data_IF_397870675944
#
_entry.id   IF_397870675944
#
_cell.length_a   1.000
_cell.length_b   1.000
_cell.length_c   1.000
_cell.angle_alpha   90.00
_cell.angle_beta   90.00
_cell.angle_gamma   90.00
#
_symmetry.space_group_name_H-M   'P 1'
#
loop_
_entity.id
_entity.type
_entity.pdbx_description
1 polymer ?
#
# COMPACT_ATOMS: atom_id res chain seq x y z
N UNK A 1 -9.65 -32.99 -7.37
CA UNK A 1 -9.61 -31.97 -6.55
C UNK A 1 -9.59 -30.46 -7.52
N UNK A 2 -10.60 -30.07 -7.30
CA UNK A 2 -10.77 -28.61 -8.47
C UNK A 2 -9.81 -27.61 -8.23
N UNK A 3 -8.38 -27.66 -8.76
CA UNK A 3 -7.67 -26.35 -8.65
C UNK A 3 -8.45 -25.46 -8.70
N UNK A 4 -9.22 -24.25 -7.86
CA UNK A 4 -9.46 -22.90 -7.40
C UNK A 4 -8.50 -22.32 -8.02
N UNK A 5 -8.35 -21.20 -9.28
CA UNK A 5 -7.54 -20.42 -9.54
C UNK A 5 -7.21 -19.81 -8.95
N UNK A 6 -5.73 -18.94 -8.38
CA UNK A 6 -5.41 -18.51 -7.45
C UNK A 6 -5.76 -16.81 -7.73
N UNK A 7 -6.71 -16.85 -6.42
CA UNK A 7 -7.69 -15.56 -6.26
C UNK A 7 -7.25 -14.21 -6.66
N UNK A 8 -6.03 -13.90 -7.77
CA UNK A 8 -5.54 -12.91 -8.40
C UNK A 8 -5.75 -12.99 -9.76
N UNK A 9 -5.90 -14.41 -10.21
CA UNK A 9 -6.20 -14.03 -11.51
C UNK A 9 -7.52 -13.47 -12.20
N UNK A 10 -7.19 -12.43 -13.09
CA UNK A 10 -8.80 -12.15 -14.02
C UNK A 10 -9.80 -12.82 -13.96
N UNK A 11 -10.81 -12.71 -13.56
CA UNK A 11 -12.40 -13.37 -13.64
C UNK A 11 -12.85 -12.47 -14.94
N UNK A 12 -14.04 -13.02 -15.61
CA UNK A 12 -14.89 -12.71 -16.26
C UNK A 12 -16.23 -12.06 -15.88
N UNK A 13 -16.79 -11.11 -16.45
CA UNK A 13 -17.63 -10.68 -16.37
C UNK A 13 -18.73 -11.90 -15.78
N UNK A 14 -19.10 -12.63 -16.90
CA UNK A 14 -20.12 -14.08 -16.38
C UNK A 14 -20.11 -14.58 -14.56
N UNK A 15 -18.69 -14.35 -14.84
CA UNK A 15 -18.31 -14.93 -13.27
C UNK A 15 -18.22 -14.15 -12.27
N UNK A 16 -17.93 -12.99 -12.36
CA UNK A 16 -18.10 -11.86 -11.51
C UNK A 16 -19.91 -12.12 -11.52
N UNK A 17 -20.20 -12.25 -11.93
CA UNK A 17 -21.64 -11.93 -11.86
C UNK A 17 -22.36 -13.28 -11.41
N UNK A 18 -21.54 -14.62 -11.04
CA UNK A 18 -21.95 -16.25 -10.68
C UNK A 18 -21.65 -16.21 -9.41
N UNK A 19 -20.59 -15.08 -8.96
CA UNK A 19 -19.68 -15.22 -7.62
C UNK A 19 -20.64 -15.07 -6.52
N UNK A 20 -20.00 -15.43 -5.46
CA UNK A 20 -20.83 -15.28 -4.13
C UNK A 20 -20.66 -13.81 -3.65
N UNK A 21 -21.96 -13.22 -3.35
CA UNK A 21 -21.57 -11.91 -2.63
C UNK A 21 -20.99 -11.68 -1.25
N UNK A 22 -21.63 -12.38 -0.55
CA UNK A 22 -20.61 -12.92 0.95
C UNK A 22 -19.37 -12.87 1.10
N UNK A 23 -18.75 -13.18 -0.46
CA UNK A 23 -17.05 -13.94 -0.14
C UNK A 23 -16.48 -12.92 -1.27
N UNK A 24 -14.81 -12.81 -0.90
CA UNK A 24 -13.82 -12.06 -1.46
C UNK A 24 -14.30 -12.70 -3.07
N UNK A 25 -14.29 -11.70 -3.94
CA UNK A 25 -13.91 -11.98 -5.60
C UNK A 25 -13.03 -11.56 -6.15
N UNK A 26 -12.26 -12.56 -6.80
CA UNK A 26 -11.41 -11.92 -7.87
C UNK A 26 -11.23 -10.61 -8.67
N UNK A 27 -10.07 -10.54 -9.34
CA UNK A 27 -10.14 -9.22 -9.84
C UNK A 27 -10.82 -9.10 -11.19
N UNK A 28 -11.78 -8.31 -11.78
CA UNK A 28 -12.00 -7.89 -12.61
C UNK A 28 -11.36 -6.53 -13.42
N UNK A 29 -10.52 -7.35 -15.02
CA UNK A 29 -9.69 -6.44 -15.48
C UNK A 29 -10.43 -6.24 -16.65
N UNK A 30 -10.86 -4.93 -17.04
CA UNK A 30 -11.57 -4.62 -18.22
C UNK A 30 -10.31 -3.22 -19.38
N UNK A 31 -10.13 -3.39 -20.37
CA UNK A 31 -9.37 -3.05 -21.19
C UNK A 31 -9.76 -1.60 -21.59
N UNK A 32 -11.39 -1.13 -21.30
CA UNK A 32 -11.80 0.05 -21.67
C UNK A 32 -11.24 0.95 -20.73
N UNK A 33 -10.15 1.29 -20.01
CA UNK A 33 -9.34 2.19 -18.81
C UNK A 33 -9.87 3.56 -19.62
N UNK A 34 -10.52 4.21 -20.63
CA UNK A 34 -10.51 5.49 -21.14
C UNK A 34 -12.07 5.81 -20.58
N UNK A 35 -11.56 6.80 -19.68
CA UNK A 35 -13.15 7.91 -18.98
C UNK A 35 -13.20 8.80 -20.15
N UNK A 36 -14.16 7.95 -21.05
CA UNK A 36 -14.64 8.69 -22.30
C UNK A 36 -15.95 9.69 -21.32
N UNK A 37 -15.85 10.96 -21.75
CA UNK A 37 -17.03 11.86 -21.59
C UNK A 37 -18.33 11.29 -21.12
N UNK A 38 -18.59 10.32 -22.52
CA UNK A 38 -20.16 10.10 -22.63
C UNK A 38 -20.27 9.45 -21.13
N UNK A 39 -19.10 8.58 -20.31
CA UNK A 39 -19.33 7.87 -19.23
C UNK A 39 -19.82 8.57 -18.15
N UNK A 40 -19.56 9.93 -17.74
CA UNK A 40 -19.66 10.65 -17.19
C UNK A 40 -21.19 11.30 -17.32
N UNK A 41 -21.63 11.47 -18.06
CA UNK A 41 -22.96 11.97 -18.38
C UNK A 41 -24.33 11.27 -17.82
N UNK A 42 -24.06 9.94 -18.61
CA UNK A 42 -25.16 9.06 -17.98
C UNK A 42 -24.94 7.85 -17.13
N UNK A 43 -23.79 8.04 -16.09
CA UNK A 43 -23.42 7.17 -15.12
C UNK A 43 -23.43 5.98 -15.96
N UNK A 44 -21.94 5.47 -15.55
CA UNK A 44 -21.28 4.29 -15.65
C UNK A 44 -21.79 2.96 -14.81
N UNK A 45 -22.41 1.69 -15.99
CA UNK A 45 -22.44 0.87 -15.17
C UNK A 45 -21.54 -0.16 -14.40
N UNK A 46 -21.40 0.04 -13.02
CA UNK A 46 -20.16 -0.61 -11.93
C UNK A 46 -20.77 -2.06 -12.47
N UNK A 47 -19.54 -2.93 -12.62
CA UNK A 47 -19.95 -4.48 -12.95
C UNK A 47 -19.79 -4.72 -11.33
N UNK A 48 -21.01 -6.18 -10.99
CA UNK A 48 -21.38 -6.16 -9.62
C UNK A 48 -21.02 -7.80 -9.65
N UNK A 49 -20.87 -8.03 -7.99
CA UNK A 49 -20.18 -9.21 -7.54
C UNK A 49 -21.56 -9.74 -7.25
N UNK A 50 -22.02 -11.09 -7.88
CA UNK A 50 -23.62 -11.96 -7.18
C UNK A 50 -24.56 -11.16 -8.18
N UNK A 51 -24.56 -10.14 -8.82
CA UNK A 51 -25.61 -8.60 -9.09
C UNK A 51 -25.70 -8.02 -8.17
N UNK A 52 -25.32 -8.29 -7.24
CA UNK A 52 -25.83 -7.13 -5.23
C UNK A 52 -25.01 -6.72 -5.00
N UNK A 53 -23.90 -7.09 -5.23
CA UNK A 53 -23.07 -5.76 -4.21
C UNK A 53 -21.94 -5.39 -5.63
N UNK A 54 -21.04 -3.92 -5.32
CA UNK A 54 -19.85 -3.89 -6.42
C UNK A 54 -19.15 -4.09 -6.12
N UNK A 55 -17.78 -4.25 -6.80
CA UNK A 55 -16.59 -4.67 -6.23
C UNK A 55 -15.61 -2.71 -4.73
N UNK A 56 -15.01 -3.57 -4.01
CA UNK A 56 -14.18 -2.54 -3.21
C UNK A 56 -13.51 -1.25 -3.96
N UNK A 57 -12.80 -1.68 -4.72
CA UNK A 57 -11.50 -1.10 -5.87
C UNK A 57 -11.99 -0.80 -7.00
N UNK A 58 -12.45 -0.09 -7.64
CA UNK A 58 -12.02 0.78 -8.86
C UNK A 58 -11.03 1.56 -9.00
N UNK A 59 -9.76 1.14 -9.65
CA UNK A 59 -8.29 1.44 -10.20
C UNK A 59 -8.62 1.86 -11.44
N UNK A 60 -8.23 2.75 -12.17
CA UNK A 60 -7.77 2.59 -13.93
C UNK A 60 -6.71 3.41 -13.57
N UNK A 61 -5.64 2.99 -14.67
CA UNK A 61 -4.21 3.70 -14.55
C UNK A 61 -3.34 2.42 -15.94
N UNK A 62 -3.07 3.26 -17.08
CA UNK A 62 -2.21 3.10 -18.10
C UNK A 62 -3.44 2.27 -19.31
N UNK A 63 -4.39 3.09 -19.44
CA UNK A 63 -5.37 2.58 -20.30
C UNK A 63 -6.10 0.70 -19.78
N UNK A 64 -5.78 0.20 -18.60
CA UNK A 64 -6.41 -0.46 -18.19
C UNK A 64 -7.31 0.17 -17.14
N UNK A 65 -8.86 -0.52 -16.62
CA UNK A 65 -9.47 -0.48 -15.48
C UNK A 65 -9.51 -1.76 -15.22
N UNK A 66 -9.38 -1.75 -13.28
CA UNK A 66 -9.61 -3.07 -12.51
C UNK A 66 -10.22 -3.15 -11.35
N UNK A 67 -10.94 -3.76 -11.23
CA UNK A 67 -12.68 -4.17 -10.32
C UNK A 67 -11.68 -4.95 -9.30
N UNK A 68 -11.50 -4.82 -7.77
CA UNK A 68 -11.48 -5.78 -7.20
C UNK A 68 -11.84 -5.37 -5.59
N UNK A 69 -11.78 -6.48 -5.08
CA UNK A 69 -12.12 -6.24 -3.22
C UNK A 69 -10.96 -6.15 -2.81
N UNK A 70 -9.82 -6.63 -3.05
CA UNK A 70 -8.38 -6.44 -2.24
C UNK A 70 -7.48 -4.97 -2.81
N UNK A 71 -6.65 -4.50 -2.36
CA UNK A 71 -5.78 -3.73 -2.81
C UNK A 71 -4.37 -4.51 -3.44
N UNK A 72 -4.24 -5.90 -3.03
CA UNK A 72 -2.89 -6.66 -3.52
C UNK A 72 -3.57 -7.02 -4.73
N UNK A 73 -4.90 -7.32 -5.09
CA UNK A 73 -5.28 -7.82 -6.06
C UNK A 73 -4.91 -6.82 -7.39
N UNK A 74 -5.44 -5.37 -7.00
CA UNK A 74 -5.38 -4.43 -8.03
C UNK A 74 -3.39 -4.29 -8.15
N UNK A 75 -2.98 -4.20 -7.25
CA UNK A 75 -1.35 -4.03 -7.17
C UNK A 75 -0.58 -5.33 -7.98
N UNK A 76 -1.44 -6.46 -8.12
CA UNK A 76 -0.97 -7.87 -8.91
C UNK A 76 -1.59 -8.12 -10.22
N UNK A 77 -2.21 -6.64 -10.53
CA UNK A 77 -2.43 -6.72 -11.88
C UNK A 77 -1.05 -5.77 -12.57
N UNK A 78 -0.95 -4.60 -11.96
CA UNK A 78 -0.25 -3.31 -12.28
C UNK A 78 0.83 -3.62 -11.85
N UNK A 79 1.45 -4.86 -10.83
CA UNK A 79 3.14 -5.06 -10.88
C UNK A 79 3.22 -6.01 -11.19
N UNK A 80 2.35 -7.03 -11.82
CA UNK A 80 2.75 -8.33 -12.52
C UNK A 80 2.66 -9.87 -11.92
N UNK A 81 3.14 -10.69 -12.40
CA UNK A 81 3.04 -12.20 -12.07
C UNK A 81 3.83 -12.39 -10.74
N UNK A 82 5.06 -11.59 -11.02
CA UNK A 82 5.92 -12.55 -9.65
C UNK A 82 5.03 -11.75 -8.34
N UNK A 83 4.63 -10.58 -8.70
CA UNK A 83 3.97 -10.05 -7.22
C UNK A 83 2.64 -10.64 -7.09
N UNK A 84 1.96 -11.04 -7.98
CA UNK A 84 0.45 -11.69 -7.69
C UNK A 84 1.02 -13.52 -7.10
N UNK A 85 2.21 -14.17 -7.72
CA UNK A 85 2.75 -15.05 -6.93
C UNK A 85 2.99 -15.42 -5.17
N UNK A 86 3.43 -13.56 -4.86
CA UNK A 86 3.93 -13.80 -3.59
C UNK A 86 2.57 -13.33 -2.99
N UNK A 87 1.71 -12.53 -3.66
CA UNK A 87 0.01 -12.22 -2.61
C UNK A 87 -0.04 -13.98 -2.16
N UNK A 88 -0.43 -14.73 -3.62
CA UNK A 88 -0.81 -15.95 -2.83
C UNK A 88 -0.42 -17.04 -2.22
N UNK A 89 1.06 -16.57 -2.09
CA UNK A 89 1.72 -17.30 -1.15
C UNK A 89 1.68 -16.83 0.55
N UNK A 90 1.48 -15.75 0.35
CA UNK A 90 0.93 -14.93 1.74
C UNK A 90 -0.26 -15.31 1.99
N UNK A 91 -1.35 -15.67 1.25
CA UNK A 91 -2.33 -16.21 1.60
C UNK A 91 -2.57 -17.28 1.90
N UNK A 92 -1.92 -18.17 1.52
CA UNK A 92 -1.63 -19.73 1.43
C UNK A 92 -0.90 -19.95 2.83
N UNK A 93 -0.23 -19.11 3.93
CA UNK A 93 0.21 -19.05 5.04
C UNK A 93 -0.79 -18.11 5.96
N UNK A 94 -1.40 -17.60 5.66
CA UNK A 94 -2.69 -17.01 6.48
C UNK A 94 -4.27 -17.51 5.99
N UNK A 95 -4.26 -19.11 5.03
CA UNK A 95 -4.80 -20.25 5.56
C UNK A 95 -4.77 -21.20 6.49
N UNK A 96 -3.08 -21.21 6.86
CA UNK A 96 -2.51 -21.68 7.54
C UNK A 96 -1.61 -21.56 8.62
N UNK A 97 -2.46 -20.33 9.71
CA UNK A 97 -1.09 -19.65 10.54
C UNK A 97 -0.96 -20.91 11.65
N UNK A 98 0.68 -20.62 11.82
CA UNK A 98 1.20 -21.43 12.85
C UNK A 98 1.27 -20.66 14.11
N UNK A 99 0.20 -21.09 15.29
CA UNK A 99 -0.15 -19.83 16.68
C UNK A 99 1.24 -19.99 17.30
N UNK A 100 1.09 -18.52 17.56
CA UNK A 100 1.95 -17.80 18.84
C UNK A 100 2.49 -19.27 20.63
N UNK A 101 3.54 -19.19 20.15
CA UNK A 101 3.88 -20.01 21.80
C UNK A 101 2.94 -19.04 22.64
N UNK A 102 2.48 -19.87 23.90
CA UNK A 102 1.34 -19.09 24.87
C UNK A 102 2.28 -18.54 25.59
N UNK A 103 1.87 -16.76 25.28
CA UNK A 103 2.90 -16.23 26.61
C UNK A 103 3.11 -16.62 27.85
N UNK A 104 2.40 -17.26 28.57
CA UNK A 104 2.56 -18.16 29.51
C UNK A 104 3.53 -19.10 29.94
N UNK A 105 4.44 -19.75 29.30
CA UNK A 105 5.29 -20.35 29.37
C UNK A 105 6.59 -19.74 29.16
N UNK A 106 6.91 -18.31 28.88
CA UNK A 106 7.55 -17.22 28.97
C UNK A 106 8.28 -16.41 30.06
N UNK A 107 9.02 -16.92 30.85
CA UNK A 107 8.95 -16.43 32.01
C UNK A 107 10.27 -15.26 31.16
N UNK A 108 10.03 -14.47 32.15
CA UNK A 108 10.41 -12.57 32.12
C UNK A 108 11.91 -12.59 31.78
N UNK A 109 12.93 -12.84 30.66
CA UNK A 109 14.68 -13.08 30.77
C UNK A 109 14.53 -11.79 31.26
N UNK A 110 14.42 -10.75 32.37
CA UNK A 110 14.22 -9.61 32.90
C UNK A 110 15.08 -10.38 34.76
N UNK A 111 14.64 -11.67 34.98
CA UNK A 111 15.41 -11.78 36.32
C UNK A 111 16.71 -12.22 36.14
N UNK A 112 17.27 -12.69 35.00
CA UNK A 112 18.42 -13.34 35.41
C UNK A 112 19.74 -12.44 35.16
N UNK A 113 19.55 -11.21 35.26
CA UNK A 113 19.92 -9.92 35.54
C UNK A 113 20.33 -9.56 37.01
N UNK A 114 19.44 -10.04 37.94
CA UNK A 114 19.37 -9.52 39.29
C UNK A 114 19.79 -10.36 40.36
N UNK A 115 19.94 -12.02 39.87
CA UNK A 115 20.42 -12.41 40.42
C UNK A 115 22.33 -13.08 40.91
N UNK A 116 22.78 -11.74 41.11
CA UNK A 116 24.49 -11.56 41.70
C UNK A 116 24.12 -11.63 43.29
N UNK A 117 23.67 -12.40 43.94
CA UNK A 117 24.01 -12.69 45.24
C UNK A 117 22.99 -13.29 46.47
N UNK A 118 22.13 -14.32 45.84
CA UNK A 118 21.50 -14.84 45.96
C UNK A 118 22.43 -17.19 46.54
N UNK A 119 21.93 -17.49 47.42
CA UNK A 119 22.84 -18.84 48.03
C UNK A 119 21.63 -19.82 47.31
N UNK A 120 22.20 -21.18 46.57
CA UNK A 120 21.43 -21.87 45.51
C UNK A 120 20.31 -22.55 46.18
N UNK A 121 19.29 -22.18 46.15
CA UNK A 121 18.36 -22.78 46.74
C UNK A 121 17.50 -23.16 45.64
N UNK A 122 17.22 -24.92 45.52
CA UNK A 122 16.28 -25.93 44.48
C UNK A 122 15.66 -25.29 44.03
N UNK A 123 15.02 -24.71 43.29
CA UNK A 123 13.95 -24.26 42.22
C UNK A 123 14.67 -23.43 41.22
N UNK A 124 15.35 -23.64 40.10
CA UNK A 124 15.26 -22.85 39.39
C UNK A 124 14.18 -23.40 37.64
N UNK A 125 13.90 -22.62 37.11
CA UNK A 125 12.47 -22.95 36.48
C UNK A 125 12.64 -24.07 35.88
N UNK A 126 11.01 -24.74 35.63
CA UNK A 126 10.74 -25.62 34.84
C UNK A 126 11.42 -25.32 33.51
N UNK A 127 12.33 -26.51 33.54
CA UNK A 127 13.03 -26.74 32.32
C UNK A 127 12.41 -26.42 31.09
N UNK A 128 12.09 -25.66 30.17
CA UNK A 128 11.25 -25.61 28.70
C UNK A 128 11.82 -26.95 28.14
N UNK A 129 10.45 -27.51 27.36
CA UNK A 129 10.62 -29.21 27.80
C UNK A 129 11.07 -28.85 25.57
N UNK A 130 11.63 -30.13 25.18
CA UNK A 130 11.86 -29.57 23.34
C UNK A 130 10.50 -29.59 22.84
N UNK A 131 9.82 -29.96 23.00
CA UNK A 131 7.90 -30.03 22.60
C UNK A 131 7.75 -28.17 22.20
N UNK A 132 7.80 -27.63 23.36
CA UNK A 132 7.67 -26.02 23.59
C UNK A 132 9.14 -25.30 22.51
N UNK A 133 10.05 -25.76 22.91
CA UNK A 133 11.40 -25.36 21.91
C UNK A 133 10.93 -25.84 20.38
N UNK A 134 10.41 -26.54 20.40
CA UNK A 134 10.08 -27.05 18.57
C UNK A 134 8.67 -26.43 17.98
N UNK A 135 7.92 -25.49 18.96
CA UNK A 135 6.37 -24.89 18.74
C UNK A 135 6.86 -23.43 18.55
N UNK A 136 8.34 -22.69 19.27
CA UNK A 136 8.85 -21.66 19.06
C UNK A 136 9.40 -21.50 17.44
N UNK A 137 10.80 -22.61 17.57
CA UNK A 137 11.07 -22.58 15.82
C UNK A 137 10.03 -22.86 15.03
N UNK A 138 8.83 -23.22 15.05
CA UNK A 138 7.90 -23.24 13.92
C UNK A 138 7.43 -22.10 14.17
N UNK A 139 7.14 -21.54 14.97
CA UNK A 139 6.43 -19.95 14.52
C UNK A 139 7.48 -18.62 14.27
N UNK A 140 8.65 -18.52 14.68
CA UNK A 140 9.64 -17.96 14.28
C UNK A 140 9.75 -18.08 12.78
N UNK A 141 10.00 -19.50 12.47
CA UNK A 141 10.21 -20.13 10.74
C UNK A 141 8.91 -19.33 10.16
N UNK A 142 7.37 -19.38 10.61
CA UNK A 142 6.25 -19.25 10.20
C UNK A 142 6.53 -17.33 9.80
N UNK A 143 7.02 -17.03 10.76
CA UNK A 143 7.45 -15.38 10.76
C UNK A 143 8.62 -15.03 9.48
N UNK A 144 9.52 -15.43 9.85
CA UNK A 144 10.32 -15.48 8.91
C UNK A 144 10.07 -15.67 7.52
N UNK A 145 9.03 -16.56 6.93
CA UNK A 145 8.49 -16.90 5.85
C UNK A 145 7.98 -15.65 5.28
N UNK A 146 6.94 -15.53 6.22
CA UNK A 146 6.12 -13.96 6.24
C UNK A 146 6.54 -12.47 6.22
N UNK A 147 7.64 -12.43 6.60
CA UNK A 147 8.66 -11.33 6.34
C UNK A 147 9.31 -11.29 5.37
N UNK A 148 10.10 -12.53 4.65
CA UNK A 148 10.55 -12.28 3.79
C UNK A 148 9.94 -11.88 2.40
N UNK A 149 8.80 -12.57 2.25
CA UNK A 149 7.65 -12.69 1.64
C UNK A 149 7.54 -11.07 1.32
N UNK A 150 6.77 -10.76 2.14
CA UNK A 150 6.67 -9.28 2.10
C UNK A 150 7.75 -7.96 2.08
N UNK A 151 8.79 -8.50 2.43
CA UNK A 151 10.42 -8.28 1.64
C UNK A 151 10.40 -7.88 0.69
N UNK A 152 10.39 -8.87 -0.32
CA UNK A 152 10.04 -9.17 -1.75
C UNK A 152 9.37 -8.46 -2.62
N UNK A 153 8.18 -8.38 -1.87
CA UNK A 153 6.79 -7.49 -2.07
C UNK A 153 7.00 -5.83 -2.03
N UNK A 154 7.94 -5.96 -0.78
CA UNK A 154 8.15 -3.87 -0.46
C UNK A 154 9.44 -3.85 -1.79
N UNK A 155 9.98 -4.86 -2.04
CA UNK A 155 11.46 -4.45 -3.60
C UNK A 155 10.58 -4.23 -4.76
N UNK A 156 9.99 -5.40 -5.13
CA UNK A 156 8.85 -4.59 -6.18
C UNK A 156 8.61 -3.28 -6.10
N UNK A 157 7.07 -3.17 -5.07
CA UNK A 157 6.54 -1.77 -4.99
C UNK A 157 7.73 -0.75 -5.40
N UNK A 158 8.79 -0.73 -4.80
CA UNK A 158 9.98 0.16 -4.74
C UNK A 158 10.32 0.48 -5.96
N UNK A 159 10.99 -0.89 -6.86
CA UNK A 159 11.14 -0.86 -8.24
C UNK A 159 10.43 -0.14 -9.16
N UNK A 160 8.73 -0.22 -8.78
CA UNK A 160 7.61 0.11 -9.65
C UNK A 160 7.73 1.85 -9.34
N UNK A 161 7.82 2.43 -8.15
CA UNK A 161 8.47 3.67 -7.91
C UNK A 161 9.19 4.52 -8.12
N UNK A 162 10.10 3.86 -8.07
CA UNK A 162 11.08 4.35 -8.69
C UNK A 162 10.89 4.64 -10.37
N UNK A 163 10.62 3.89 -10.81
CA UNK A 163 10.00 4.17 -12.42
C UNK A 163 9.05 5.39 -12.38
N UNK A 164 8.17 5.44 -11.64
CA UNK A 164 6.91 6.08 -11.78
C UNK A 164 7.91 7.39 -10.96
N UNK A 165 8.39 7.71 -10.19
CA UNK A 165 9.19 8.77 -9.58
C UNK A 165 10.04 9.32 -10.76
N UNK A 166 10.76 8.67 -11.52
CA UNK A 166 11.39 9.40 -12.80
C UNK A 166 10.58 10.15 -13.84
N UNK A 167 9.41 9.21 -14.48
CA UNK A 167 8.95 9.62 -14.88
C UNK A 167 8.23 10.81 -14.69
N UNK A 168 7.50 10.87 -13.38
CA UNK A 168 6.53 12.03 -12.73
C UNK A 168 7.26 13.21 -12.93
N UNK A 169 8.39 12.87 -12.33
CA UNK A 169 9.87 14.45 -12.09
C UNK A 169 9.97 14.97 -13.58
N UNK A 170 10.27 13.96 -14.71
CA UNK A 170 10.51 14.51 -15.91
C UNK A 170 9.55 15.56 -16.51
N UNK A 171 8.18 15.12 -16.19
CA UNK A 171 6.72 15.71 -16.74
C UNK A 171 6.86 16.99 -15.61
N UNK A 172 6.78 17.01 -14.08
CA UNK A 172 7.39 18.21 -13.40
C UNK A 172 8.70 19.22 -14.15
N UNK A 173 9.64 18.59 -14.46
CA UNK A 173 10.66 19.12 -14.91
C UNK A 173 10.62 20.37 -16.07
N UNK A 174 9.98 19.28 -16.76
CA UNK A 174 9.40 19.84 -18.23
C UNK A 174 8.22 21.19 -17.86
N UNK A 175 7.59 21.18 -16.65
CA UNK A 175 6.32 21.87 -16.55
C UNK A 175 7.35 22.97 -16.28
N UNK A 176 7.93 22.90 -15.19
CA UNK A 176 9.11 23.98 -14.84
C UNK A 176 9.95 24.66 -15.93
N UNK A 177 10.36 24.18 -16.79
CA UNK A 177 10.83 24.98 -18.03
C UNK A 177 9.94 25.49 -18.48
N UNK A 178 8.79 25.44 -18.61
CA UNK A 178 7.67 25.50 -19.10
C UNK A 178 7.04 27.37 -18.38
N UNK A 179 6.66 27.11 -17.35
CA UNK A 179 6.29 28.14 -16.05
C UNK A 179 7.40 29.21 -16.04
N UNK A 180 8.67 29.00 -16.56
CA UNK A 180 9.68 29.54 -16.25
C UNK A 180 10.34 29.51 -14.44
N UNK A 181 9.56 28.61 -13.58
CA UNK A 181 10.11 28.33 -12.27
C UNK A 181 11.29 27.73 -12.30
N UNK A 182 12.11 27.19 -13.61
CA UNK A 182 13.25 26.88 -13.14
C UNK A 182 14.15 27.50 -13.31
N UNK A 183 13.89 29.09 -14.08
CA UNK A 183 15.09 30.00 -14.16
C UNK A 183 15.40 30.90 -12.61
N UNK A 184 14.94 30.64 -11.97
CA UNK A 184 14.50 31.22 -10.44
C UNK A 184 15.14 29.98 -9.08
N UNK A 185 15.65 29.17 -9.95
CA UNK A 185 15.75 27.91 -8.84
C UNK A 185 17.33 28.00 -8.62
N UNK A 186 17.79 27.57 -8.00
CA UNK A 186 19.63 27.44 -7.57
C UNK A 186 20.30 27.14 -8.71
N UNK A 187 21.19 26.56 -8.48
CA UNK A 187 21.91 25.35 -9.29
C UNK A 187 22.34 23.75 -8.56
N UNK A 188 21.88 23.72 -7.49
CA UNK A 188 21.72 22.34 -6.43
C UNK A 188 20.45 22.18 -6.89
N UNK A 189 19.47 22.93 -6.72
CA UNK A 189 18.07 22.76 -6.94
C UNK A 189 17.93 21.94 -8.50
N UNK A 190 18.42 22.54 -9.48
CA UNK A 190 17.99 21.91 -10.73
C UNK A 190 18.76 20.72 -10.85
N UNK A 191 20.24 20.65 -10.28
CA UNK A 191 21.10 19.44 -10.45
C UNK A 191 19.93 17.98 -10.05
N UNK A 192 19.38 18.48 -8.42
CA UNK A 192 18.96 17.56 -8.08
C UNK A 192 17.36 16.88 -8.62
N UNK A 193 16.80 18.23 -9.47
CA UNK A 193 15.59 17.82 -9.81
C UNK A 193 16.17 16.87 -11.24
N UNK A 194 16.96 17.16 -12.24
CA UNK A 194 17.55 16.37 -13.51
C UNK A 194 18.21 15.24 -12.64
N UNK A 195 18.69 15.09 -11.17
CA UNK A 195 19.36 13.68 -11.31
C UNK A 195 17.67 12.84 -10.64
N UNK A 196 16.76 13.52 -10.15
CA UNK A 196 15.41 13.03 -9.96
C UNK A 196 14.76 12.55 -10.88
N UNK A 197 14.87 13.25 -11.91
CA UNK A 197 14.33 12.48 -13.40
C UNK A 197 15.67 11.93 -14.41
N UNK A 198 15.99 11.50 -13.80
CA UNK A 198 17.54 9.75 -14.16
C UNK A 198 16.99 8.80 -13.63
N UNK A 199 17.02 8.08 -14.62
CA UNK A 199 16.87 6.65 -14.08
C UNK A 199 18.07 5.90 -13.53
N UNK A 200 19.13 6.24 -13.34
CA UNK A 200 21.08 6.47 -12.76
C UNK A 200 21.02 7.62 -11.65
N UNK A 201 20.47 8.41 -11.74
CA UNK A 201 20.24 9.76 -10.73
C UNK A 201 20.63 9.07 -9.48
N UNK A 202 20.76 9.76 -8.44
CA UNK A 202 20.56 9.99 -6.99
C UNK A 202 19.58 9.06 -6.57
N UNK A 203 18.95 9.20 -5.21
CA UNK A 203 17.62 9.40 -4.40
C UNK A 203 17.46 11.04 -3.95
N UNK A 204 16.54 11.32 -4.53
CA UNK A 204 16.29 13.33 -3.89
C UNK A 204 16.19 13.12 -2.46
N UNK A 205 17.47 13.49 -2.35
CA UNK A 205 17.24 13.94 -0.32
C UNK A 205 17.22 15.63 -0.01
N UNK A 206 16.54 16.36 -1.14
CA UNK A 206 16.49 17.78 -0.73
C UNK A 206 17.81 18.41 -0.70
N UNK A 207 18.09 19.78 -0.87
CA UNK A 207 19.12 20.74 -1.10
C UNK A 207 19.86 20.16 0.97
N UNK A 208 20.92 19.62 0.99
CA UNK A 208 21.20 19.64 2.64
C UNK A 208 21.92 21.26 2.82
N UNK A 209 21.22 21.32 4.18
CA UNK A 209 21.72 22.67 4.94
C UNK A 209 22.00 22.09 5.99
N UNK A 210 22.88 22.63 6.93
CA UNK A 210 23.33 22.51 8.19
C UNK A 210 22.76 24.06 9.25
N UNK A 211 21.97 22.94 9.59
CA UNK A 211 20.80 23.31 11.27
C UNK A 211 21.32 23.52 12.16
N UNK A 212 21.63 24.30 12.81
CA UNK A 212 22.38 24.80 13.98
C UNK A 212 21.26 24.21 15.32
N UNK A 213 21.69 22.87 16.09
CA UNK A 213 20.77 22.27 16.86
C UNK A 213 21.53 22.84 18.15
N UNK A 214 20.69 22.77 19.59
CA UNK A 214 20.77 22.75 20.91
C UNK A 214 20.64 21.38 21.24
N UNK A 215 21.42 20.58 21.55
CA UNK A 215 21.36 19.44 22.35
C UNK A 215 22.08 19.43 23.85
N UNK A 216 21.60 18.42 24.70
CA UNK A 216 22.03 18.39 25.75
C UNK A 216 22.76 17.77 26.42
N UNK A 217 24.00 18.44 26.67
CA UNK A 217 25.37 17.03 26.88
C UNK A 217 25.46 16.08 28.19
N UNK A 218 26.04 15.50 28.54
CA UNK A 218 25.82 14.43 29.66
C UNK A 218 26.29 15.21 31.03
N UNK A 219 26.63 16.05 31.11
CA UNK A 219 26.87 17.03 31.91
C UNK A 219 25.32 18.27 32.19
N UNK A 220 24.53 18.23 31.21
CA UNK A 220 23.17 19.08 31.30
C UNK A 220 23.43 20.40 30.98
N UNK A 221 24.84 20.65 29.90
CA UNK A 221 25.00 21.71 29.24
C UNK A 221 24.76 21.42 27.52
N UNK A 222 23.90 22.83 27.52
CA UNK A 222 23.88 23.18 25.77
C UNK A 222 24.71 23.12 25.38
N UNK A 223 24.94 21.88 24.62
CA UNK A 223 25.84 22.25 23.55
C UNK A 223 25.39 22.75 21.85
N UNK A 224 25.85 23.39 21.11
CA UNK A 224 25.56 24.06 19.81
C UNK A 224 26.29 22.83 18.95
N UNK A 225 25.67 22.51 17.98
CA UNK A 225 25.76 21.29 16.97
C UNK A 225 24.91 21.75 15.76
N UNK A 226 25.80 21.45 14.70
CA UNK A 226 24.60 21.41 13.62
C UNK A 226 25.15 20.02 12.75
N UNK A 227 23.67 19.92 12.99
CA UNK A 227 22.98 18.77 11.86
C UNK A 227 22.64 18.96 10.41
N UNK A 228 23.17 18.42 9.30
CA UNK A 228 22.41 18.33 7.90
C UNK A 228 21.05 17.99 7.91
N UNK A 229 20.17 18.35 7.20
CA UNK A 229 19.27 18.15 6.86
C UNK A 229 18.76 18.44 5.12
N UNK A 230 18.13 17.60 4.82
CA UNK A 230 17.44 18.23 3.66
C UNK A 230 15.86 18.38 3.36
N UNK A 231 16.58 20.20 2.59
CA UNK A 231 15.06 20.96 2.62
C UNK A 231 14.92 21.54 1.28
N UNK A 232 13.59 21.35 0.94
CA UNK A 232 13.16 21.36 -0.23
C UNK A 232 11.91 22.40 -0.63
N UNK A 233 12.53 24.05 -0.91
CA UNK A 233 12.06 25.21 -0.76
C UNK A 233 12.03 25.88 -1.98
N UNK A 234 12.37 24.64 -3.07
CA UNK A 234 11.59 25.35 -5.02
C UNK A 234 10.74 25.60 -4.71
N UNK A 235 10.19 26.06 -6.05
CA UNK A 235 8.41 26.82 -6.29
C UNK A 235 8.00 25.33 -7.50
N UNK A 236 8.76 24.63 -7.41
CA UNK A 236 8.63 22.93 -8.07
C UNK A 236 8.21 21.65 -7.15
N UNK A 237 7.40 20.81 -7.63
CA UNK A 237 7.53 19.61 -6.30
C UNK A 237 8.72 19.18 -7.16
N UNK A 238 9.10 18.10 -5.98
CA UNK A 238 10.13 16.86 -5.98
C UNK A 238 9.18 16.00 -5.74
N UNK A 239 9.65 14.46 -6.35
CA UNK A 239 9.20 13.45 -6.36
C UNK A 239 10.52 12.46 -5.67
N UNK A 240 9.76 12.21 -4.57
CA UNK A 240 10.33 11.44 -3.58
C UNK A 240 9.50 10.08 -3.32
N UNK A 241 10.70 8.72 -3.04
CA UNK A 241 10.09 7.29 -2.95
C UNK A 241 10.29 7.21 -1.75
N UNK A 242 9.80 6.85 -0.97
CA UNK A 242 9.56 6.50 0.48
C UNK A 242 10.77 4.78 0.33
N UNK A 243 11.10 4.25 -0.31
CA UNK A 243 11.70 2.76 -0.96
C UNK A 243 13.10 3.73 -0.78
N UNK A 244 13.60 4.92 -0.72
CA UNK A 244 15.08 5.46 -0.72
C UNK A 244 15.19 5.90 0.36
N UNK A 245 14.13 5.48 1.68
CA UNK A 245 14.32 6.26 3.05
C UNK A 245 14.01 4.77 3.42
N UNK A 246 13.28 5.61 5.46
CA UNK A 246 12.62 4.67 6.55
C UNK A 246 12.04 3.58 5.07
N UNK A 247 11.52 2.77 5.45
CA UNK A 247 12.34 1.67 6.81
C UNK A 247 14.19 1.32 5.89
N UNK A 248 14.36 1.36 4.55
CA UNK A 248 15.39 0.61 4.36
C UNK A 248 16.66 1.11 4.73
N UNK A 249 16.42 2.56 4.61
CA UNK A 249 17.47 3.88 5.36
C UNK A 249 17.07 4.38 6.66
N UNK A 250 17.66 4.93 7.41
CA UNK A 250 16.89 6.21 8.22
C UNK A 250 17.10 7.42 7.92
N UNK A 251 17.13 8.02 6.88
CA UNK A 251 16.98 8.72 6.13
C UNK A 251 15.95 9.51 6.17
N UNK A 252 15.51 10.91 7.08
CA UNK A 252 14.06 11.22 7.02
C UNK A 252 13.99 11.64 5.61
N UNK A 253 12.74 11.78 5.15
CA UNK A 253 12.48 12.75 4.13
C UNK A 253 13.15 14.20 4.44
N UNK A 254 13.17 15.14 2.65
CA UNK A 254 13.26 16.56 2.89
C UNK A 254 12.31 17.12 3.18
N UNK A 255 12.85 17.86 4.41
CA UNK A 255 11.63 19.48 4.83
C UNK A 255 11.28 20.29 3.61
N UNK A 256 9.93 20.39 3.83
CA UNK A 256 9.46 21.06 2.57
C UNK A 256 8.80 22.47 2.99
N UNK A 257 8.95 23.22 2.36
CA UNK A 257 8.25 24.63 2.63
C UNK A 257 8.12 25.60 1.03
N UNK A 258 7.41 26.33 1.55
CA UNK A 258 6.92 27.31 0.34
C UNK A 258 7.22 28.58 0.68
N UNK A 259 7.81 29.87 -0.19
CA UNK A 259 7.52 30.93 -0.23
C UNK A 259 6.41 31.78 -0.28
N UNK A 260 5.55 32.09 0.52
CA UNK A 260 4.49 33.07 0.50
C UNK A 260 4.52 34.66 1.14
N UNK A 261 3.97 35.27 0.16
CA UNK A 261 3.60 36.72 1.00
C UNK A 261 3.03 36.98 2.37
N UNK A 262 3.40 37.62 3.63
CA UNK A 262 2.28 37.60 4.13
C UNK A 262 1.54 39.17 4.63
N UNK A 263 0.27 39.38 5.19
CA UNK A 263 -0.25 40.62 5.24
C UNK A 263 0.66 41.88 5.14
N UNK A 264 2.02 42.24 5.06
CA UNK A 264 2.74 43.33 5.02
C UNK A 264 3.62 43.27 3.78
N UNK A 265 3.20 41.91 2.85
CA UNK A 265 4.05 42.08 1.42
C UNK A 265 5.32 41.47 1.28
N UNK A 266 5.67 40.53 2.99
CA UNK A 266 7.31 40.30 3.29
C UNK A 266 7.24 38.39 2.53
N UNK A 267 8.20 38.40 2.36
CA UNK A 267 8.23 36.87 2.09
C UNK A 267 8.57 35.81 3.22
N UNK A 268 7.90 34.80 3.98
CA UNK A 268 7.69 34.32 4.83
C UNK A 268 7.35 33.15 4.09
N UNK A 269 8.20 31.64 4.93
CA UNK A 269 8.29 30.55 4.73
C UNK A 269 7.31 29.95 5.30
N UNK A 270 6.76 28.59 4.75
CA UNK A 270 5.50 28.41 5.00
C UNK A 270 6.00 26.54 4.91
N UNK A 271 5.94 26.36 6.18
CA UNK A 271 6.17 24.31 6.04
C UNK A 271 5.18 23.85 5.88
N UNK A 272 5.67 23.07 4.38
CA UNK A 272 4.34 22.39 3.90
C UNK A 272 4.85 21.07 3.02
N UNK A 273 4.28 20.02 3.20
CA UNK A 273 4.11 18.76 2.09
C UNK A 273 3.61 18.73 0.77
N UNK A 274 3.04 19.93 0.70
CA UNK A 274 2.82 20.20 -0.79
C UNK A 274 3.90 20.55 -1.79
N UNK A 275 5.11 20.34 -1.90
CA UNK A 275 6.29 20.61 -2.76
C UNK A 275 6.70 19.30 -2.96
N UNK A 276 6.15 18.51 -2.01
CA UNK A 276 6.65 17.06 -2.38
C UNK A 276 5.88 15.97 -3.11
N UNK A 277 6.11 15.23 -3.74
CA UNK A 277 5.42 14.05 -4.48
C UNK A 277 6.09 12.75 -3.62
N UNK A 278 5.07 12.77 -2.36
CA UNK A 278 5.64 10.72 -1.80
C UNK A 278 4.74 10.00 -2.32
N UNK A 279 5.77 9.16 -2.89
CA UNK A 279 5.54 7.73 -3.06
C UNK A 279 5.64 6.45 -2.18
N UNK A 280 4.64 6.28 -1.25
CA UNK A 280 4.70 5.52 -0.26
C UNK A 280 4.29 3.93 -0.45
N UNK A 281 5.67 3.47 0.00
CA UNK A 281 5.86 1.94 -0.14
C UNK A 281 5.50 0.94 0.72
N UNK A 282 5.49 1.38 2.00
CA UNK A 282 5.02 0.39 3.34
C UNK A 282 4.27 -0.38 2.97
N UNK A 283 3.24 0.01 3.14
CA UNK A 283 1.94 -1.07 2.98
C UNK A 283 1.16 -0.69 1.08
N UNK A 284 0.24 -2.22 1.00
CA UNK A 284 -0.24 -2.23 -0.60
C UNK A 284 -1.21 -0.89 -0.37
N UNK A 285 -1.86 -0.55 0.90
CA UNK A 285 -2.97 0.72 0.77
C UNK A 285 -2.27 2.29 0.40
N UNK A 286 -1.12 2.02 1.78
CA UNK A 286 -0.27 3.59 1.17
C UNK A 286 0.62 3.61 -0.08
N UNK A 287 0.78 2.81 -0.60
CA UNK A 287 1.28 2.64 -1.79
C UNK A 287 -0.06 2.79 -3.04
N UNK A 288 -1.18 2.27 -3.06
CA UNK A 288 -1.99 2.42 -3.98
C UNK A 288 -2.89 4.12 -3.88
N UNK A 289 -2.85 4.20 -2.65
CA UNK A 289 -3.49 5.91 -2.30
C UNK A 289 -2.09 7.03 -2.82
N UNK A 290 -0.69 6.45 -2.54
CA UNK A 290 0.23 7.55 -2.96
C UNK A 290 -0.16 7.43 -4.17
N UNK A 291 -0.03 6.40 -4.97
CA UNK A 291 0.01 7.08 -6.21
C UNK A 291 -1.36 6.91 -7.30
N UNK A 292 -2.27 7.40 -6.35
CA UNK A 292 -3.68 8.12 -6.79
C UNK A 292 -3.39 9.17 -6.35
N UNK A 293 -2.79 10.08 -5.20
CA UNK A 293 -2.40 11.39 -4.81
C UNK A 293 -1.43 11.96 -5.79
N UNK A 294 -1.04 10.88 -6.22
CA UNK A 294 0.37 11.48 -7.75
C UNK A 294 -0.51 11.53 -9.15
N UNK A 295 -2.05 11.53 -8.80
CA UNK A 295 -2.22 11.31 -10.48
C UNK A 295 -1.88 10.43 -11.31
N UNK A 296 -1.52 9.35 -10.59
CA UNK A 296 -1.41 8.19 -11.44
C UNK A 296 -1.93 6.80 -11.99
N UNK A 297 -2.93 6.42 -10.64
CA UNK A 297 -3.61 6.02 -10.65
C UNK A 297 -5.27 6.93 -10.27
N UNK A 298 -6.69 6.77 -11.10
CA UNK A 298 -7.73 7.15 -10.59
C UNK A 298 -8.31 6.14 -9.71
N UNK A 299 -8.63 6.12 -8.71
CA UNK A 299 -8.80 5.31 -7.39
C UNK A 299 -10.22 5.93 -6.90
N UNK A 300 -10.67 5.25 -6.90
CA UNK A 300 -12.33 5.06 -6.36
C UNK A 300 -12.64 3.83 -4.99
N UNK A 301 -12.76 4.19 -3.79
CA UNK A 301 -12.57 3.13 -3.14
C UNK A 301 -14.63 3.25 -2.46
N UNK A 302 -15.29 1.91 -2.69
CA UNK A 302 -16.55 1.88 -2.01
C UNK A 302 -16.71 1.86 -0.96
N UNK A 303 -17.56 2.37 -0.13
CA UNK A 303 -17.37 2.33 1.87
C UNK A 303 -17.70 0.57 1.85
N UNK A 304 -17.53 0.05 2.84
CA UNK A 304 -17.30 -1.28 3.26
C UNK A 304 -18.67 -1.09 4.35
N UNK A 305 -19.22 -0.28 5.14
CA UNK A 305 -20.22 0.14 5.28
C UNK A 305 -21.46 0.33 4.78
N UNK A 306 -22.14 -0.65 4.07
CA UNK A 306 -23.24 -0.02 2.98
C UNK A 306 -24.49 0.48 4.23
N UNK A 307 -24.98 1.34 4.37
CA UNK A 307 -25.80 1.87 5.67
C UNK A 307 -26.74 0.99 5.70
N UNK A 308 -27.45 0.90 6.95
CA UNK A 308 -28.48 0.20 7.80
C UNK A 308 -28.65 -1.27 7.95
N UNK A 309 -28.62 -1.65 8.84
CA UNK A 309 -29.14 -3.21 9.47
C UNK A 309 -30.70 -3.61 8.07
N UNK A 310 -31.03 -2.69 7.65
CA UNK A 310 -32.05 -3.02 6.90
C UNK A 310 -31.91 -3.50 5.35
N UNK A 311 -30.83 -3.02 5.41
CA UNK A 311 -29.96 -3.73 4.10
C UNK A 311 -29.61 -5.28 3.86
N UNK A 312 -29.41 -5.26 5.25
CA UNK A 312 -28.62 -6.65 5.24
C UNK A 312 -29.37 -8.06 5.63
N UNK A 313 -30.61 -7.79 5.65
CA UNK A 313 -31.96 -8.39 6.15
C UNK A 313 -32.77 -8.24 4.02
N UNK A 314 -32.37 -7.05 3.60
CA UNK A 314 -32.52 -7.56 2.06
C UNK A 314 -31.43 -7.92 1.73
N UNK A 315 -30.08 -8.18 1.83
CA UNK A 315 -29.26 -8.96 0.94
C UNK A 315 -29.49 -10.33 0.88
N UNK A 316 -29.84 -11.02 2.50
CA UNK A 316 -30.15 -12.44 2.11
C UNK A 316 -31.36 -12.60 1.65
N UNK A 317 -32.46 -11.66 1.19
CA UNK A 317 -33.72 -12.17 0.30
C UNK A 317 -33.22 -11.83 -0.75
N UNK A 318 -32.15 -11.05 -1.13
CA UNK A 318 -31.80 -10.49 -2.77
C UNK A 318 -30.53 -11.82 -3.33
N UNK A 319 -29.82 -12.79 -2.52
CA UNK A 319 -28.95 -13.75 -2.48
C UNK A 319 -30.15 -14.89 -2.60
N UNK A 320 -31.07 -14.71 -1.83
CA UNK A 320 -32.26 -16.10 -2.42
C UNK A 320 -32.66 -16.13 -3.40
N UNK A 321 -33.42 -15.06 -3.85
CA UNK A 321 -33.90 -14.40 -4.63
C UNK A 321 -33.01 -14.25 -5.96
N UNK A 322 -31.70 -14.30 -6.49
CA UNK A 322 -30.74 -14.45 -7.31
C UNK A 322 -30.37 -15.84 -6.93
N UNK A 323 -30.19 -17.05 -6.42
CA UNK A 323 -30.07 -18.08 -6.18
C UNK A 323 -31.68 -18.94 -7.09
N UNK A 324 -32.50 -18.39 -6.82
CA UNK A 324 -33.77 -19.20 -6.88
C UNK A 324 -34.54 -18.85 -8.75
N UNK A 325 -33.74 -17.43 -8.89
CA UNK A 325 -33.48 -16.97 -10.38
C UNK A 325 -32.67 -17.66 -10.95
N UNK A 326 -31.31 -18.29 -10.65
CA UNK A 326 -30.31 -19.36 -11.31
C UNK A 326 -31.11 -20.73 -11.20
N UNK A 327 -31.79 -20.84 -10.15
CA UNK A 327 -32.11 -22.76 -10.37
C UNK A 327 -33.28 -22.39 -11.27
N UNK A 328 -33.97 -21.73 -11.53
CA UNK A 328 -34.91 -21.27 -12.57
C UNK A 328 -34.82 -21.60 -13.87
N UNK A 329 -33.46 -20.83 -14.28
CA UNK A 329 -33.03 -20.88 -15.71
C UNK A 329 -32.15 -22.47 -15.75
N UNK A 330 -31.85 -23.04 -14.77
CA UNK A 330 -30.93 -24.46 -15.24
C UNK A 330 -32.30 -25.70 -15.12
N UNK A 331 -33.70 -25.13 -15.00
CA UNK A 331 -34.66 -26.07 -15.53
C UNK A 331 -35.55 -26.27 -16.99
N UNK A 332 -34.35 -26.92 -17.98
CA UNK A 332 -35.57 -27.21 -19.12
C UNK A 332 -36.59 -27.67 -18.92
N UNK A 333 -37.67 -27.03 -19.61
CA UNK A 333 -38.52 -27.79 -20.43
C UNK A 333 -39.55 -28.93 -19.68
N UNK A 334 -40.83 -29.00 -18.76
CA UNK A 334 -41.61 -29.79 -19.06
C UNK A 334 -42.19 -30.54 -20.36
N UNK A 335 -41.16 -31.87 -21.18
CA UNK A 335 -41.82 -32.57 -22.42
C UNK A 335 -43.50 -32.65 -21.86
N UNK A 336 -44.60 -31.33 -22.92
CA UNK A 336 -45.61 -31.73 -23.27
C UNK A 336 -45.37 -32.87 -24.37
N UNK A 337 -45.74 -33.52 -24.49
CA UNK A 337 -45.98 -34.48 -25.54
C UNK A 337 -47.20 -35.16 -25.53
N UNK A 338 -47.82 -34.47 -26.59
CA UNK A 338 -49.44 -34.37 -26.83
C UNK A 338 -49.32 -35.74 -27.57
N UNK A 339 -50.59 -36.59 -26.96
CA UNK A 339 -51.28 -37.51 -27.41
C UNK A 339 -52.77 -37.26 -28.30
#
# INVERSE_FOLDING_TARGET
>A
MTHTPPRITPISRQDAAAADPTKTCGPLVIDDGHVHAVGEAHGRLVPMVGQIRPFLYDAAFEGVRVYADRVDDVLAVMLGDRYAELTAALDELDLHPVPAPDESDLEPVDEIAAVAGLPPGDDLGESVSEAELAVFAAHMAYKDKQARIKYEMALIRRRHADGQRVRLQSVINDEAHADGSWLVMTDEQRALLLSAGDPNGQSPAGVIEEVPISIDGVDGTLIQTTVERGVWTADTRLVVNAGDYSPWEPIPFPESAIIRLDEHDEEVEVQTRSNLVILRIDTPDDYLESLSDAGLVHLKVTPTEQPDDFFRGAESILVDAANEARLAEGSPAQSHHDS
#
